data_IF_598737512441
#
_entry.id   IF_598737512441
#
_cell.length_a   1.000
_cell.length_b   1.000
_cell.length_c   1.000
_cell.angle_alpha   90.00
_cell.angle_beta   90.00
_cell.angle_gamma   90.00
#
_symmetry.space_group_name_H-M   'P 1'
#
loop_
_entity.id
_entity.type
_entity.pdbx_description
1 polymer ?
#
# COMPACT_ATOMS: atom_id res chain seq x y z
N UNK A 1 -12.58 4.95 21.61
CA UNK A 1 -11.20 4.99 20.65
C UNK A 1 -10.45 4.05 21.62
N UNK A 2 -9.63 3.04 21.53
CA UNK A 2 -8.40 2.24 22.15
C UNK A 2 -8.83 0.99 22.54
N UNK A 3 -9.44 0.50 21.77
CA UNK A 3 -9.77 -1.17 21.46
C UNK A 3 -8.66 -1.85 20.72
N UNK A 4 -8.02 -2.98 20.90
CA UNK A 4 -6.78 -3.28 20.06
C UNK A 4 -7.35 -3.50 18.30
N UNK A 5 -6.96 -3.29 17.76
CA UNK A 5 -7.23 -3.42 16.49
C UNK A 5 -7.66 -4.91 16.28
N UNK A 6 -6.99 -6.23 16.64
CA UNK A 6 -7.17 -7.77 16.72
C UNK A 6 -8.55 -8.05 17.26
N UNK A 7 -9.06 -7.13 18.09
CA UNK A 7 -10.45 -7.50 18.20
C UNK A 7 -11.36 -6.86 18.14
N UNK A 8 -11.24 -5.60 17.25
CA UNK A 8 -12.08 -5.05 16.19
C UNK A 8 -12.08 -6.39 15.09
N UNK A 9 -11.06 -6.46 15.11
CA UNK A 9 -11.46 -7.40 13.27
C UNK A 9 -11.66 -9.04 13.44
N UNK A 10 -11.14 -9.39 14.76
CA UNK A 10 -11.74 -10.90 14.80
C UNK A 10 -13.28 -11.10 15.77
N UNK A 11 -13.47 -9.86 16.75
CA UNK A 11 -14.44 -10.15 17.59
C UNK A 11 -15.60 -9.65 17.00
N UNK A 12 -15.30 -8.08 17.46
CA UNK A 12 -16.15 -7.40 16.45
C UNK A 12 -16.87 -7.25 15.07
N UNK A 13 -16.43 -7.50 14.28
CA UNK A 13 -16.03 -7.69 12.74
C UNK A 13 -16.32 -9.32 12.31
N UNK A 14 -16.51 -10.38 12.96
CA UNK A 14 -16.73 -11.45 12.76
C UNK A 14 -16.10 -12.42 12.23
N UNK A 15 -14.54 -11.63 12.21
CA UNK A 15 -13.19 -12.29 11.60
C UNK A 15 -13.06 -12.49 9.90
N UNK A 16 -11.85 -13.15 9.47
CA UNK A 16 -11.65 -12.96 8.32
C UNK A 16 -12.66 -13.81 7.45
N UNK A 17 -13.19 -13.89 5.89
CA UNK A 17 -13.67 -14.80 5.12
C UNK A 17 -13.26 -16.01 5.03
N UNK A 18 -14.00 -17.41 4.99
CA UNK A 18 -13.67 -18.55 4.60
C UNK A 18 -12.37 -19.15 5.73
N UNK A 19 -11.97 -18.20 6.80
CA UNK A 19 -11.67 -18.82 8.03
C UNK A 19 -9.82 -18.31 7.79
N UNK A 20 -10.00 -17.43 6.84
CA UNK A 20 -8.46 -16.63 6.43
C UNK A 20 -7.75 -16.43 7.87
N UNK A 21 -6.48 -16.08 7.46
CA UNK A 21 -5.54 -15.46 8.68
C UNK A 21 -5.32 -14.32 7.86
N UNK A 22 -5.23 -13.50 9.02
CA UNK A 22 -4.71 -11.90 8.83
C UNK A 22 -3.22 -12.00 8.82
N UNK A 23 -3.29 -11.18 7.53
CA UNK A 23 -1.89 -10.90 7.11
C UNK A 23 -1.15 -8.91 7.22
N UNK A 24 -2.69 -8.35 6.86
CA UNK A 24 -1.94 -7.07 7.74
C UNK A 24 -2.98 -6.28 7.58
N UNK A 25 -3.28 -4.94 8.18
CA UNK A 25 -4.50 -4.37 8.49
C UNK A 25 -3.67 -2.87 7.80
N UNK A 26 -4.92 -2.16 7.21
CA UNK A 26 -5.14 0.00 7.51
C UNK A 26 -5.87 0.21 8.24
N UNK A 27 -5.46 0.64 9.53
CA UNK A 27 -6.01 1.02 10.18
C UNK A 27 -7.32 2.59 9.97
N UNK A 28 -7.00 3.33 9.34
CA UNK A 28 -7.68 4.07 8.63
C UNK A 28 -7.64 4.38 7.13
N UNK A 29 -8.09 3.62 6.39
CA UNK A 29 -7.43 3.32 4.87
C UNK A 29 -6.58 3.02 4.49
N UNK A 30 -6.01 3.27 3.25
CA UNK A 30 -4.78 3.10 2.67
C UNK A 30 -3.97 4.12 3.27
N UNK A 31 -4.62 5.31 3.43
CA UNK A 31 -3.64 6.54 4.02
C UNK A 31 -3.16 6.51 4.89
N UNK A 32 -3.35 5.31 6.12
CA UNK A 32 -2.69 4.76 7.39
C UNK A 32 -1.37 4.29 6.77
N UNK A 33 -1.20 3.82 5.74
CA UNK A 33 -0.70 2.64 5.37
C UNK A 33 -1.38 1.30 5.83
N UNK A 34 -0.28 0.23 5.61
CA UNK A 34 -0.71 -1.07 6.20
C UNK A 34 0.44 -1.93 7.37
N UNK A 35 -0.23 -1.99 8.24
CA UNK A 35 0.77 -2.67 9.32
C UNK A 35 0.15 -4.13 9.40
N UNK A 36 1.17 -5.14 9.80
CA UNK A 36 1.00 -6.40 9.81
C UNK A 36 0.49 -6.93 11.25
N UNK A 37 -0.07 -8.31 10.52
CA UNK A 37 -0.73 -9.14 11.55
C UNK A 37 -0.09 -9.00 13.01
N UNK A 38 1.32 -8.93 13.09
CA UNK A 38 2.08 -9.03 13.93
C UNK A 38 1.58 -8.00 15.12
N UNK A 39 0.99 -6.43 14.70
CA UNK A 39 0.52 -5.36 15.04
C UNK A 39 -0.72 -5.36 15.49
N UNK A 40 -1.52 -6.22 15.70
CA UNK A 40 -2.67 -6.04 15.73
C UNK A 40 -3.24 -5.68 17.20
N UNK A 41 -2.14 -5.95 18.05
CA UNK A 41 -2.43 -5.54 19.43
C UNK A 41 -2.34 -3.77 19.09
N UNK A 42 -1.96 -3.20 18.75
CA UNK A 42 -1.84 -1.87 18.78
C UNK A 42 -3.07 -1.13 18.71
N UNK A 43 -3.80 -0.04 19.71
CA UNK A 43 -5.00 0.42 19.89
C UNK A 43 -5.22 1.15 18.66
N UNK A 44 -6.90 1.03 18.28
CA UNK A 44 -7.54 2.02 17.98
C UNK A 44 -7.46 3.69 18.66
N UNK A 45 -6.37 4.03 18.33
CA UNK A 45 -6.13 5.46 18.63
C UNK A 45 -4.92 6.19 18.46
N UNK A 46 -5.24 7.81 18.64
CA UNK A 46 -4.02 8.50 17.32
C UNK A 46 -2.90 8.29 18.28
N UNK A 47 -2.65 8.16 19.03
CA UNK A 47 -1.34 8.30 19.35
C UNK A 47 -0.51 6.76 19.03
N UNK A 48 -1.66 5.82 19.74
CA UNK A 48 -0.99 3.86 19.75
C UNK A 48 -0.48 4.70 17.93
N UNK A 49 -1.44 4.82 17.11
CA UNK A 49 -1.04 4.44 16.06
C UNK A 49 0.19 5.21 15.44
N UNK A 50 0.15 6.93 15.86
CA UNK A 50 1.62 6.92 15.22
C UNK A 50 2.59 6.84 16.00
N UNK A 51 2.70 6.11 16.81
CA UNK A 51 3.81 5.22 17.53
C UNK A 51 4.03 4.01 16.73
N UNK A 52 3.37 3.72 16.16
CA UNK A 52 3.39 2.34 15.15
C UNK A 52 4.21 2.17 13.75
N UNK A 53 3.85 4.40 13.68
CA UNK A 53 4.29 4.39 12.32
C UNK A 53 3.16 4.60 11.12
N UNK A 54 2.00 4.59 11.83
CA UNK A 54 0.93 4.84 10.98
C UNK A 54 -0.35 6.17 11.50
N UNK A 55 -1.58 6.36 11.04
CA UNK A 55 -2.42 7.02 11.43
C UNK A 55 -4.08 6.68 11.68
N UNK A 56 -4.65 7.48 12.57
CA UNK A 56 -6.02 7.18 12.29
C UNK A 56 -6.73 8.26 11.96
N UNK A 57 -7.66 8.54 11.07
CA UNK A 57 -8.26 8.66 10.27
C UNK A 57 -9.84 8.77 10.42
N UNK A 58 -10.35 8.01 9.34
CA UNK A 58 -11.73 8.11 9.39
C UNK A 58 -11.88 6.82 10.18
N UNK A 59 -10.97 5.78 10.50
CA UNK A 59 -11.51 4.73 11.23
C UNK A 59 -11.86 3.46 10.80
N UNK A 60 -12.02 4.02 9.11
CA UNK A 60 -12.07 2.82 8.30
C UNK A 60 -11.36 1.82 7.96
N UNK A 61 -11.33 0.57 8.77
CA UNK A 61 -9.97 -0.64 9.00
C UNK A 61 -10.20 -1.18 7.74
N UNK A 62 -8.98 -1.58 6.52
CA UNK A 62 -8.98 -2.10 5.64
C UNK A 62 -8.65 -3.59 6.06
N UNK A 63 -8.87 -5.02 5.79
CA UNK A 63 -8.33 -5.71 6.27
C UNK A 63 -7.46 -7.20 4.74
N UNK A 64 -6.40 -7.42 5.26
CA UNK A 64 -5.75 -7.97 4.28
C UNK A 64 -5.67 -9.17 4.69
N UNK A 65 -5.73 -10.79 3.65
CA UNK A 65 -6.02 -12.18 4.24
C UNK A 65 -4.45 -12.66 3.48
N UNK A 66 -4.03 -13.61 4.33
CA UNK A 66 -2.79 -14.39 3.82
C UNK A 66 -2.46 -14.72 2.52
N UNK A 67 -3.77 -14.10 1.06
CA UNK A 67 -3.78 -14.52 -0.50
C UNK A 67 -3.62 -12.96 -0.92
N UNK A 68 -3.58 -11.80 -0.12
CA UNK A 68 -3.73 -10.54 -0.64
C UNK A 68 -1.96 -10.55 -0.84
N UNK A 69 -1.68 -9.91 -2.53
CA UNK A 69 -0.08 -9.50 -2.33
C UNK A 69 0.05 -8.16 -2.16
N UNK A 70 0.79 -7.61 -1.10
CA UNK A 70 0.79 -6.27 -0.68
C UNK A 70 1.33 -5.25 -1.65
N UNK A 71 2.00 -5.30 -2.45
CA UNK A 71 2.30 -5.07 -3.40
C UNK A 71 1.50 -4.52 -4.40
N UNK A 72 0.92 -5.54 -5.11
CA UNK A 72 -0.74 -5.28 -5.62
C UNK A 72 -1.58 -4.08 -4.95
N UNK A 73 -1.38 -4.56 -3.53
CA UNK A 73 -2.47 -3.39 -2.73
C UNK A 73 -2.32 -2.26 -2.44
N UNK A 74 -0.89 -2.20 -2.45
CA UNK A 74 -0.02 -0.54 -2.84
C UNK A 74 -0.03 0.10 -4.18
N UNK A 75 0.08 -1.12 -4.93
CA UNK A 75 0.06 -0.26 -6.49
C UNK A 75 -1.81 0.33 -6.79
N UNK A 76 -2.81 -0.58 -5.86
CA UNK A 76 -4.22 -0.18 -6.11
C UNK A 76 -4.13 1.38 -5.44
N UNK A 77 -3.74 1.54 -4.05
CA UNK A 77 -3.51 2.27 -3.49
C UNK A 77 -3.09 3.67 -4.00
N UNK A 78 -1.83 3.31 -4.76
CA UNK A 78 -1.36 4.79 -5.49
C UNK A 78 -1.73 4.97 -6.71
N UNK A 79 -2.68 3.95 -7.19
CA UNK A 79 -2.86 4.47 -8.48
C UNK A 79 -4.41 5.69 -8.44
N UNK A 80 -5.24 5.19 -6.80
CA UNK A 80 -6.43 6.05 -6.66
C UNK A 80 -5.45 7.38 -6.25
N UNK A 81 -4.64 7.15 -5.59
CA UNK A 81 -4.23 8.92 -5.07
C UNK A 81 -3.72 9.88 -6.20
N UNK A 82 -2.97 8.95 -7.11
CA UNK A 82 -2.83 9.30 -8.83
C UNK A 82 -4.45 9.95 -9.44
N UNK A 83 -4.70 9.47 -9.24
CA UNK A 83 -6.24 9.55 -10.40
C UNK A 83 -7.82 10.59 -9.62
N UNK A 84 -7.03 10.80 -8.41
CA UNK A 84 -7.83 11.60 -7.09
C UNK A 84 -6.91 12.97 -6.91
N UNK A 85 -5.77 12.81 -7.57
CA UNK A 85 -4.66 14.16 -7.74
C UNK A 85 -6.15 15.23 -8.52
N UNK A 86 -5.93 16.44 -7.65
CA UNK A 86 -6.52 17.34 -8.18
C UNK A 86 -5.97 18.29 -9.00
N UNK A 87 -4.68 17.84 -9.25
CA UNK A 87 -3.52 18.58 -10.56
C UNK A 87 -2.75 20.08 -10.22
N UNK A 88 -3.23 19.98 -9.01
CA UNK A 88 -2.83 21.62 -8.69
C UNK A 88 -1.37 21.67 -8.56
N UNK A 89 -0.89 20.82 -7.57
CA UNK A 89 0.83 21.15 -6.53
C UNK A 89 0.92 19.79 -7.56
N UNK A 90 2.68 20.59 -8.47
CA UNK A 90 3.52 20.01 -8.87
C UNK A 90 4.07 18.51 -8.26
N UNK A 91 4.35 18.53 -7.45
CA UNK A 91 4.54 17.36 -6.27
C UNK A 91 3.53 16.79 -6.19
N UNK A 92 2.31 16.87 -6.18
CA UNK A 92 1.19 15.70 -5.84
C UNK A 92 0.68 15.27 -7.14
N UNK A 93 0.95 15.69 -8.31
CA UNK A 93 0.47 15.53 -10.01
C UNK A 93 1.48 14.59 -10.72
N UNK A 94 3.38 15.19 -10.38
CA UNK A 94 4.13 14.11 -11.22
C UNK A 94 4.58 13.48 -10.39
N UNK A 95 4.63 13.51 -8.72
CA UNK A 95 5.17 12.47 -7.62
C UNK A 95 4.60 11.37 -7.86
N UNK A 96 2.87 11.43 -7.60
CA UNK A 96 2.19 10.24 -7.71
C UNK A 96 2.25 9.52 -8.85
N UNK A 97 2.08 10.17 -10.00
CA UNK A 97 2.03 9.59 -11.24
C UNK A 97 3.77 9.06 -11.56
N UNK A 98 4.70 9.13 -11.17
CA UNK A 98 5.75 8.60 -11.25
C UNK A 98 5.68 7.23 -10.28
N UNK A 99 5.43 7.13 -9.18
CA UNK A 99 5.20 6.48 -8.27
C UNK A 99 4.60 5.59 -8.82
N UNK A 100 3.30 5.73 -9.51
CA UNK A 100 2.46 4.33 -10.19
C UNK A 100 2.91 3.59 -11.51
N UNK A 101 4.15 4.63 -11.92
CA UNK A 101 4.34 3.95 -13.03
C UNK A 101 5.79 3.01 -12.78
N UNK A 102 6.78 3.70 -11.39
CA UNK A 102 7.36 2.15 -11.13
C UNK A 102 6.74 1.50 -10.31
N UNK A 103 5.78 1.38 -9.31
CA UNK A 103 5.17 0.32 -8.92
C UNK A 103 4.62 -0.49 -10.00
N UNK A 104 4.19 0.12 -10.93
CA UNK A 104 3.42 -0.83 -12.30
C UNK A 104 5.06 -1.54 -12.88
N UNK A 105 6.14 -0.99 -12.81
CA UNK A 105 6.91 -1.89 -13.01
C UNK A 105 7.62 -2.84 -12.37
N UNK A 106 7.59 -2.77 -11.34
CA UNK A 106 7.70 -3.68 -10.07
C UNK A 106 6.65 -4.89 -10.07
N UNK A 107 5.34 -4.54 -10.52
CA UNK A 107 4.19 -5.45 -10.50
C UNK A 107 4.43 -6.66 -11.46
N UNK A 108 4.99 -6.05 -12.71
CA UNK A 108 5.64 -7.16 -14.16
C UNK A 108 6.65 -8.35 -13.69
N UNK A 109 7.83 -7.92 -12.89
CA UNK A 109 8.74 -8.75 -12.28
C UNK A 109 9.77 -8.64 -13.14
N UNK A 110 10.79 -9.02 -12.57
CA UNK A 110 12.01 -9.58 -13.12
C UNK A 110 13.03 -7.70 -13.73
N UNK A 111 12.46 -7.13 -12.46
CA UNK A 111 13.31 -5.83 -12.46
C UNK A 111 14.90 -6.08 -12.19
N UNK A 112 15.85 -5.62 -13.31
CA UNK A 112 17.21 -5.68 -12.79
C UNK A 112 17.60 -5.13 -11.19
N UNK A 113 18.36 -5.87 -10.61
CA UNK A 113 18.88 -5.07 -9.31
C UNK A 113 19.18 -3.46 -8.91
N UNK A 114 19.70 -3.08 -10.25
CA UNK A 114 20.27 -1.63 -10.07
C UNK A 114 19.47 -0.93 -10.50
N UNK A 115 18.24 -0.99 -11.45
CA UNK A 115 16.83 -0.42 -11.98
C UNK A 115 16.02 -0.62 -10.80
N UNK A 116 16.29 -1.31 -9.83
CA UNK A 116 15.39 -1.48 -8.21
C UNK A 116 15.82 -0.95 -6.94
N UNK A 117 17.49 -0.59 -7.07
CA UNK A 117 18.02 -0.16 -5.73
C UNK A 117 17.92 1.45 -6.00
N UNK A 118 17.81 1.93 -7.58
CA UNK A 118 17.99 3.40 -8.17
C UNK A 118 16.22 3.70 -7.76
N UNK A 119 15.44 3.09 -8.09
CA UNK A 119 14.05 3.02 -7.92
C UNK A 119 13.32 3.74 -6.31
N UNK A 120 14.41 2.68 -5.48
CA UNK A 120 14.14 2.68 -4.26
C UNK A 120 14.57 4.16 -3.76
N UNK A 121 15.73 4.38 -4.46
CA UNK A 121 16.44 5.60 -3.44
C UNK A 121 15.68 6.70 -4.17
N UNK A 122 14.81 6.63 -5.62
CA UNK A 122 14.08 7.94 -6.34
C UNK A 122 12.80 7.67 -5.47
N UNK A 123 11.90 6.97 -4.98
CA UNK A 123 10.76 6.65 -4.28
C UNK A 123 11.30 7.37 -2.98
N UNK A 124 12.59 7.19 -2.11
CA UNK A 124 12.23 7.91 -1.17
C UNK A 124 12.15 9.82 -1.42
N UNK A 125 13.16 10.11 -2.24
CA UNK A 125 13.54 11.51 -2.29
C UNK A 125 12.13 11.97 -2.88
N UNK A 126 11.19 11.14 -3.73
CA UNK A 126 9.70 11.74 -4.12
C UNK A 126 9.20 11.43 -2.96
N UNK A 127 9.13 10.97 -1.90
CA UNK A 127 7.46 10.40 -0.78
C UNK A 127 8.34 12.28 -0.14
N UNK A 128 9.50 12.18 0.30
CA UNK A 128 10.19 13.29 1.20
C UNK A 128 9.23 14.41 0.09
N UNK A 129 9.57 14.74 -0.65
CA UNK A 129 9.33 16.16 -1.25
C UNK A 129 7.78 16.24 -1.54
N UNK A 130 6.55 15.08 -1.64
CA UNK A 130 5.71 14.93 -1.82
C UNK A 130 5.00 14.99 -0.04
N UNK A 131 5.65 14.74 0.78
CA UNK A 131 5.22 15.06 2.14
C UNK A 131 4.70 16.21 2.75
N UNK A 132 6.60 17.02 2.35
CA UNK A 132 6.77 18.39 2.41
C UNK A 132 6.16 19.47 1.79
N UNK A 133 5.70 19.03 0.52
CA UNK A 133 5.28 20.21 -0.55
C UNK A 133 4.18 19.87 -0.82
N UNK A 134 3.26 19.46 -0.98
CA UNK A 134 2.31 18.88 -1.23
C UNK A 134 1.14 19.96 -0.70
N UNK A 135 0.06 20.76 -1.45
CA UNK A 135 -1.14 21.21 -0.73
C UNK A 135 -1.47 20.89 0.43
N UNK A 136 -1.86 20.17 0.28
CA UNK A 136 -3.10 19.17 0.84
C UNK A 136 -2.82 17.51 1.26
N UNK A 137 -3.60 17.12 2.47
CA UNK A 137 -3.19 15.59 2.54
C UNK A 137 -2.93 14.73 1.93
N UNK A 138 -3.95 14.69 0.66
CA UNK A 138 -3.69 13.78 -0.33
C UNK A 138 -2.48 13.15 -1.04
N UNK A 139 -1.63 14.65 -1.34
CA UNK A 139 -0.28 14.56 -1.87
C UNK A 139 0.69 14.13 -0.92
N UNK A 140 0.49 14.49 0.36
CA UNK A 140 1.51 14.21 1.61
C UNK A 140 1.15 13.03 1.92
N UNK A 141 0.37 12.26 1.43
CA UNK A 141 -0.13 11.00 2.41
C UNK A 141 -0.17 9.70 1.31
N UNK A 142 -0.23 10.12 -0.31
CA UNK A 142 -0.27 9.16 -1.31
C UNK A 142 1.23 8.28 -1.42
N UNK A 143 2.37 8.41 -0.70
CA UNK A 143 3.19 7.56 -0.46
C UNK A 143 3.40 6.64 0.06
N UNK A 144 2.51 6.91 1.73
CA UNK A 144 2.15 5.82 2.40
C UNK A 144 1.76 4.42 2.46
N UNK A 145 1.49 4.02 1.31
CA UNK A 145 0.52 2.44 1.28
C UNK A 145 2.08 1.56 0.67
N UNK A 146 3.29 2.39 -0.52
CA UNK A 146 4.44 1.84 -0.82
C UNK A 146 5.12 1.97 0.76
N UNK A 147 5.53 2.99 0.94
CA UNK A 147 6.03 2.80 1.93
C UNK A 147 5.88 1.96 3.37
N UNK A 148 4.63 1.92 3.64
CA UNK A 148 4.32 0.91 4.57
C UNK A 148 4.54 -0.41 3.89
N UNK A 149 4.33 -0.54 3.00
CA UNK A 149 4.36 -1.75 2.53
C UNK A 149 6.12 -2.62 2.23
N UNK A 150 7.52 -1.63 1.92
CA UNK A 150 8.41 -1.82 1.73
C UNK A 150 9.10 -2.36 3.14
N UNK A 151 8.14 -1.37 4.34
CA UNK A 151 8.72 -1.26 5.67
C UNK A 151 8.52 -2.35 5.96
N UNK A 152 7.01 -3.59 6.09
CA UNK A 152 6.96 -4.27 6.60
C UNK A 152 6.30 -5.98 6.14
N UNK A 153 6.60 -5.86 4.47
CA UNK A 153 7.14 -6.69 3.61
C UNK A 153 7.50 -7.07 2.77
N UNK A 154 8.83 -6.45 3.17
CA UNK A 154 10.37 -5.98 1.92
C UNK A 154 10.47 -7.01 1.28
N UNK A 155 10.50 -8.59 2.13
CA UNK A 155 10.95 -9.81 1.15
C UNK A 155 9.32 -10.16 0.37
N UNK A 156 8.57 -10.33 0.81
CA UNK A 156 7.38 -10.51 -0.43
C UNK A 156 7.74 -9.49 -1.84
N UNK A 157 7.77 -8.02 -1.17
CA UNK A 157 7.94 -7.27 -2.67
C UNK A 157 9.32 -7.54 -3.38
N UNK A 158 10.75 -8.11 -2.41
CA UNK A 158 12.00 -8.37 -3.50
C UNK A 158 11.45 -9.54 -4.23
N UNK A 159 10.59 -10.89 -3.40
CA UNK A 159 10.91 -11.76 -4.53
C UNK A 159 9.69 -11.18 -5.43
N UNK A 160 8.78 -10.60 -5.30
CA UNK A 160 7.58 -9.97 -6.73
C UNK A 160 8.94 -9.63 -7.80
N UNK A 161 9.66 -8.17 -7.13
CA UNK A 161 10.34 -7.36 -7.87
C UNK A 161 11.68 -8.37 -8.74
N UNK A 162 12.07 -8.99 -7.81
CA UNK A 162 13.58 -9.05 -8.68
C UNK A 162 13.33 -10.58 -9.29
N UNK A 163 12.61 -11.61 -8.52
CA UNK A 163 12.31 -12.65 -9.27
C UNK A 163 11.06 -13.16 -9.79
N UNK A 164 10.19 -12.09 -10.19
CA UNK A 164 9.19 -12.46 -10.88
C UNK A 164 8.29 -13.39 -10.13
N UNK A 165 8.24 -13.77 -8.79
CA UNK A 165 7.26 -14.70 -7.99
C UNK A 165 6.76 -13.72 -7.01
N UNK A 166 5.33 -14.02 -7.21
CA UNK A 166 4.17 -13.70 -5.54
C UNK A 166 3.62 -14.47 -4.44
N UNK A 167 4.59 -14.49 -3.84
CA UNK A 167 3.88 -15.24 -2.53
C UNK A 167 2.55 -15.66 -2.29
N UNK A 168 1.70 -14.33 -2.43
CA UNK A 168 0.18 -15.19 -2.62
C UNK A 168 -0.29 -15.37 -3.54
N UNK A 169 0.49 -15.96 -5.05
CA UNK A 169 -0.20 -16.97 -5.94
C UNK A 169 -1.08 -15.64 -7.16
N UNK A 170 -1.24 -14.80 -6.79
CA UNK A 170 -2.39 -13.93 -7.81
C UNK A 170 -1.66 -13.09 -8.94
N UNK A 171 -0.77 -12.80 -8.64
CA UNK A 171 -0.11 -11.27 -9.89
C UNK A 171 0.28 -12.15 -10.80
N UNK A 172 0.77 -13.07 -11.32
CA UNK A 172 1.54 -13.93 -12.58
C UNK A 172 0.77 -14.80 -13.23
N UNK A 173 -0.91 -15.27 -12.84
CA UNK A 173 -1.12 -16.15 -13.29
C UNK A 173 -1.60 -15.33 -14.71
N UNK A 174 -2.11 -16.67 -15.45
CA UNK A 174 -3.30 -16.06 -16.78
C UNK A 174 -4.59 -15.36 -17.00
N UNK A 175 -5.57 -15.17 -15.81
CA UNK A 175 -6.56 -14.32 -15.43
C UNK A 175 -6.00 -13.02 -14.51
N UNK A 176 -4.76 -13.00 -13.89
CA UNK A 176 -4.49 -11.80 -13.50
C UNK A 176 -3.85 -10.89 -14.51
N UNK A 177 -2.98 -11.28 -16.00
CA UNK A 177 -2.28 -10.83 -17.05
C UNK A 177 -3.85 -10.12 -18.22
N UNK A 178 -4.65 -11.03 -17.96
CA UNK A 178 -6.21 -10.71 -18.85
C UNK A 178 -6.68 -9.25 -18.06
N UNK A 179 -6.47 -9.83 -16.72
CA UNK A 179 -7.78 -8.50 -15.65
C UNK A 179 -6.55 -7.17 -15.62
N UNK A 180 -5.69 -7.32 -15.82
CA UNK A 180 -4.72 -5.95 -15.94
C UNK A 180 -4.87 -4.73 -16.94
N UNK A 181 -5.62 -5.49 -17.92
CA UNK A 181 -6.13 -4.51 -19.13
C UNK A 181 -7.23 -3.94 -18.92
N UNK A 182 -8.14 -4.60 -17.91
CA UNK A 182 -9.34 -4.06 -17.67
C UNK A 182 -8.64 -2.70 -16.32
N UNK A 183 -8.13 -3.28 -15.10
CA UNK A 183 -7.74 -2.42 -14.07
C UNK A 183 -7.02 -1.01 -14.80
N UNK A 184 -6.37 -0.45 -15.74
CA UNK A 184 -6.10 0.45 -16.16
C UNK A 184 -7.56 1.30 -17.45
N UNK A 185 -8.39 0.61 -16.57
CA UNK A 185 -9.66 1.19 -17.52
C UNK A 185 -10.60 1.92 -16.11
N UNK A 186 -10.28 2.20 -15.49
CA UNK A 186 -11.11 3.53 -14.51
C UNK A 186 -10.17 4.90 -15.49
N UNK A 187 -11.37 5.13 -16.52
CA UNK A 187 -11.24 5.84 -17.34
C UNK A 187 -12.24 6.89 -17.36
N UNK A 188 -12.49 8.07 -17.82
CA UNK A 188 -11.16 9.34 -18.04
C UNK A 188 -11.44 10.81 -17.12
#
# INVERSE_FOLDING_TARGET
MGVPIGDIILNHAGGLRSGRQLKAFAPSGPSSGYLPASMADVRLDFKALAEAGSMLGSGAIVVCDDTTCMLDMALNAVRFYRNESCGKCVPCRVGSQKMADMVVRWTQGGVPETQYRADLALLAELSEAMSLTSICGLGQIAPAPIQSVLKHFRTEVDAHVLHGQCPSGICFTPAARAGEAQRVGIRP
#
